data_IF_719421359297
#
_entry.id   IF_719421359297
#
_cell.length_a   1.000
_cell.length_b   1.000
_cell.length_c   1.000
_cell.angle_alpha   90.00
_cell.angle_beta   90.00
_cell.angle_gamma   90.00
#
_symmetry.space_group_name_H-M   'P 1'
#
loop_
_entity.id
_entity.type
_entity.pdbx_description
1 polymer ?
#
# COMPACT_ATOMS: atom_id res chain seq x y z
N UNK A 1 1.40 -10.92 10.22
CA UNK A 1 1.30 -9.65 8.88
C UNK A 1 2.46 -8.95 9.72
N UNK A 2 3.57 -8.15 8.46
CA UNK A 2 5.09 -7.97 9.52
C UNK A 2 5.10 -6.47 8.34
N UNK A 3 5.45 -5.01 9.00
CA UNK A 3 5.83 -3.95 8.58
C UNK A 3 7.06 -3.68 8.71
N UNK A 4 7.47 -2.70 8.10
CA UNK A 4 8.83 -2.11 8.08
C UNK A 4 8.88 -0.71 7.23
N UNK A 5 10.19 -0.03 8.58
CA UNK A 5 10.36 1.44 8.59
C UNK A 5 11.82 1.62 7.70
N UNK A 6 12.18 1.99 6.44
CA UNK A 6 13.61 1.95 6.18
C UNK A 6 14.43 3.21 6.33
N UNK A 7 14.85 3.12 7.57
CA UNK A 7 15.62 4.29 8.02
C UNK A 7 17.22 4.54 6.67
N UNK A 8 17.82 5.52 6.17
CA UNK A 8 18.97 5.62 5.85
C UNK A 8 18.99 6.97 5.02
N UNK A 9 20.70 7.39 4.36
CA UNK A 9 20.61 8.22 3.63
C UNK A 9 20.07 7.83 1.86
N UNK A 10 20.02 9.02 1.45
CA UNK A 10 19.80 9.17 0.02
C UNK A 10 20.66 8.03 -0.84
N UNK A 11 20.46 7.37 -1.53
CA UNK A 11 21.26 6.62 -2.28
C UNK A 11 21.59 5.16 -1.43
N UNK A 12 21.06 5.24 -0.46
CA UNK A 12 21.46 3.81 0.70
C UNK A 12 20.51 2.19 0.04
N UNK A 13 20.22 2.23 -1.29
CA UNK A 13 19.41 1.19 -1.57
C UNK A 13 18.06 0.66 -1.08
N UNK A 14 16.95 1.56 -0.59
CA UNK A 14 16.12 0.54 0.58
C UNK A 14 15.50 0.45 -0.29
N UNK A 15 14.83 1.02 -1.55
CA UNK A 15 13.86 0.74 -2.46
C UNK A 15 13.84 -0.26 -3.06
N UNK A 16 15.41 -0.50 -3.24
CA UNK A 16 15.79 -1.74 -4.01
C UNK A 16 15.56 -2.77 -3.45
N UNK A 17 16.70 -2.64 -2.34
CA UNK A 17 16.81 -4.18 -1.81
C UNK A 17 15.54 -4.46 -1.34
N UNK A 18 14.41 -3.66 -1.07
CA UNK A 18 12.87 -3.96 -0.76
C UNK A 18 12.17 -4.64 -2.23
N UNK A 19 12.64 -4.20 -3.38
CA UNK A 19 12.11 -4.88 -4.56
C UNK A 19 12.49 -6.36 -4.87
N UNK A 20 13.81 -6.42 -4.56
CA UNK A 20 14.87 -7.22 -4.50
C UNK A 20 14.53 -8.57 -3.68
N UNK A 21 14.26 -8.44 -2.51
CA UNK A 21 13.42 -8.97 -1.22
C UNK A 21 12.00 -9.72 -1.40
N UNK A 22 10.81 -8.54 -2.16
CA UNK A 22 9.95 -8.84 -3.04
C UNK A 22 10.21 -9.81 -4.01
N UNK A 23 11.08 -9.72 -4.65
CA UNK A 23 11.59 -10.58 -5.73
C UNK A 23 11.43 -12.11 -5.43
N UNK A 24 12.64 -12.42 -4.55
CA UNK A 24 12.94 -13.34 -3.72
C UNK A 24 11.92 -14.14 -3.21
N UNK A 25 11.25 -13.12 -2.60
CA UNK A 25 10.28 -13.99 -1.64
C UNK A 25 8.53 -14.55 -2.71
N UNK A 26 9.03 -14.16 -3.87
CA UNK A 26 7.75 -14.38 -4.96
C UNK A 26 6.51 -13.46 -4.56
N UNK A 27 6.64 -11.97 -3.63
CA UNK A 27 5.70 -11.35 -3.61
C UNK A 27 5.31 -10.48 -4.98
N UNK A 28 4.19 -10.26 -5.22
CA UNK A 28 3.20 -9.08 -5.87
C UNK A 28 3.98 -7.82 -5.24
N UNK A 29 4.83 -6.79 -6.05
CA UNK A 29 5.01 -5.56 -5.60
C UNK A 29 3.94 -4.37 -5.92
N UNK A 30 3.94 -4.03 -4.96
CA UNK A 30 2.70 -2.40 -5.49
C UNK A 30 3.20 -1.59 -4.86
N UNK A 31 3.54 -0.31 -5.51
CA UNK A 31 3.78 0.79 -5.80
C UNK A 31 3.04 1.94 -6.26
N UNK A 32 2.85 3.11 -5.43
CA UNK A 32 2.58 4.09 -5.33
C UNK A 32 3.14 5.02 -6.82
N UNK A 33 2.91 5.23 -7.72
CA UNK A 33 3.48 6.32 -8.71
C UNK A 33 3.18 7.96 -8.72
N UNK A 34 3.26 8.49 -7.48
CA UNK A 34 3.21 9.77 -6.86
C UNK A 34 3.35 10.58 -8.38
N UNK A 35 2.50 11.67 -8.84
CA UNK A 35 2.66 12.75 -9.87
C UNK A 35 2.46 13.50 -9.37
N UNK A 36 1.99 14.92 -10.49
CA UNK A 36 2.38 16.28 -9.66
C UNK A 36 0.53 16.52 -9.17
N UNK A 37 -0.20 15.52 -9.73
CA UNK A 37 -1.73 15.86 -9.65
C UNK A 37 -2.12 14.88 -8.87
N UNK A 38 -1.37 14.14 -8.27
CA UNK A 38 -1.68 13.01 -7.50
C UNK A 38 -2.78 13.33 -5.93
N UNK A 39 -3.90 13.22 -6.06
CA UNK A 39 -4.70 13.58 -4.94
C UNK A 39 -4.83 12.32 -3.61
N UNK A 40 -5.79 12.64 -2.74
CA UNK A 40 -6.42 11.97 -1.77
C UNK A 40 -7.16 10.44 -2.37
N UNK A 41 -7.62 10.70 -3.38
CA UNK A 41 -8.58 10.01 -3.63
C UNK A 41 -8.02 9.14 -4.57
N UNK A 42 -6.96 9.20 -4.87
CA UNK A 42 -6.06 8.72 -5.99
C UNK A 42 -5.26 7.38 -5.04
N UNK A 43 -4.52 7.91 -4.15
CA UNK A 43 -4.14 7.15 -2.96
C UNK A 43 -5.24 6.17 -2.26
N UNK A 44 -6.43 6.10 -2.19
CA UNK A 44 -7.48 5.68 -1.85
C UNK A 44 -7.66 4.30 -2.80
N UNK A 45 -7.72 4.67 -4.14
CA UNK A 45 -7.67 3.96 -5.46
C UNK A 45 -6.87 2.73 -5.41
N UNK A 46 -5.80 3.23 -4.78
CA UNK A 46 -4.16 2.58 -5.12
C UNK A 46 -4.26 1.44 -3.86
N UNK A 47 -5.00 2.30 -2.50
CA UNK A 47 -5.20 1.45 -1.45
C UNK A 47 -6.30 0.17 -1.59
N UNK A 48 -7.67 0.49 -2.46
CA UNK A 48 -8.01 -0.34 -2.70
C UNK A 48 -7.51 -1.74 -3.80
N UNK A 49 -7.21 -1.35 -5.04
CA UNK A 49 -6.53 -2.38 -5.69
C UNK A 49 -6.01 -3.01 -4.68
N UNK A 50 -4.55 -2.46 -4.26
CA UNK A 50 -3.73 -3.45 -3.23
C UNK A 50 -4.47 -3.89 -2.26
N UNK A 51 -5.45 -4.01 -1.93
CA UNK A 51 -6.43 -4.53 -0.74
C UNK A 51 -7.08 -6.54 -1.37
N UNK A 52 -7.69 -5.36 -2.65
CA UNK A 52 -8.43 -6.78 -3.72
C UNK A 52 -7.42 -7.58 -4.67
N UNK A 53 -6.11 -6.81 -4.31
CA UNK A 53 -4.70 -8.16 -4.79
C UNK A 53 -4.81 -8.70 -3.65
N UNK A 54 -4.11 -8.41 -2.63
CA UNK A 54 -3.89 -8.96 -1.58
C UNK A 54 -4.95 -9.86 -0.69
N UNK A 55 -6.01 -9.17 -0.51
CA UNK A 55 -6.86 -9.87 0.52
C UNK A 55 -7.86 -10.45 -0.27
N UNK A 56 -8.10 -10.11 -1.83
CA UNK A 56 -9.03 -10.89 -2.28
C UNK A 56 -8.89 -11.98 -3.37
N UNK A 57 -7.88 -11.61 -3.92
CA UNK A 57 -7.17 -12.83 -4.34
C UNK A 57 -5.95 -13.27 -3.74
N UNK A 58 -6.10 -13.54 -2.39
CA UNK A 58 -4.75 -14.17 -1.50
C UNK A 58 -3.80 -13.30 -2.09
N UNK A 59 -3.05 -12.96 -2.95
CA UNK A 59 -1.93 -12.39 -3.62
C UNK A 59 -1.02 -12.01 -2.45
N UNK A 60 0.49 -13.20 -2.38
CA UNK A 60 1.49 -12.48 -1.08
C UNK A 60 1.42 -11.26 -1.70
N UNK A 61 1.51 -9.99 -1.35
CA UNK A 61 1.60 -8.49 -1.98
C UNK A 61 2.89 -7.93 -0.98
N UNK A 62 3.63 -7.40 -1.25
CA UNK A 62 4.50 -5.98 -1.05
C UNK A 62 3.88 -4.65 -1.27
N UNK A 63 3.28 -4.33 0.03
CA UNK A 63 2.91 -2.87 -0.36
C UNK A 63 4.37 -1.67 -0.05
N UNK A 64 4.96 -0.97 -1.02
CA UNK A 64 6.23 -0.20 -1.18
C UNK A 64 5.78 1.60 -1.10
N UNK A 65 5.78 1.86 0.23
CA UNK A 65 5.54 3.63 0.34
C UNK A 65 6.50 4.56 0.35
N UNK A 66 6.99 5.07 -0.37
CA UNK A 66 8.48 6.29 -0.53
C UNK A 66 8.00 7.54 0.83
N UNK A 67 8.57 7.93 1.45
CA UNK A 67 8.19 9.98 1.70
C UNK A 67 7.81 10.40 0.57
N UNK A 68 8.94 10.49 -0.67
CA UNK A 68 8.42 10.87 -1.47
C UNK A 68 6.60 11.04 -1.98
N UNK A 69 6.54 10.11 -2.15
CA UNK A 69 4.68 10.43 -2.23
C UNK A 69 3.90 10.97 -1.14
N UNK A 70 4.12 10.92 -0.08
CA UNK A 70 3.55 11.58 1.05
C UNK A 70 3.11 13.25 1.17
N UNK A 71 2.32 13.25 -0.32
CA UNK A 71 1.92 14.67 -0.51
C UNK A 71 0.88 15.69 0.45
N UNK A 72 0.15 14.81 0.97
CA UNK A 72 -0.73 14.94 2.04
C UNK A 72 -0.78 14.66 3.11
N UNK A 73 -1.39 15.19 4.49
CA UNK A 73 -1.43 14.18 5.48
C UNK A 73 -2.28 13.34 5.76
N UNK A 74 -3.23 13.37 5.02
CA UNK A 74 -4.38 12.36 5.25
C UNK A 74 -3.77 10.82 4.90
N UNK A 75 -2.81 11.32 3.70
CA UNK A 75 -2.09 9.91 3.50
C UNK A 75 -1.54 8.69 4.44
N UNK A 76 -0.73 9.60 5.49
CA UNK A 76 -0.15 9.16 6.83
C UNK A 76 -1.47 8.39 7.87
N UNK A 77 -2.42 9.20 7.60
CA UNK A 77 -3.85 9.00 8.76
C UNK A 77 -4.54 7.74 8.14
N UNK A 78 -4.42 7.41 6.91
CA UNK A 78 -4.82 5.84 6.38
C UNK A 78 -4.04 4.91 6.32
N UNK A 79 -2.67 5.39 6.25
CA UNK A 79 -1.78 4.10 6.54
C UNK A 79 -1.55 4.13 7.96
N UNK A 80 -1.92 4.83 8.68
CA UNK A 80 -1.96 4.75 9.98
C UNK A 80 -2.99 3.52 10.48
N UNK A 81 -4.23 3.89 9.88
CA UNK A 81 -5.18 2.66 10.04
C UNK A 81 -5.41 1.79 9.88
N UNK A 82 -4.58 1.54 8.22
CA UNK A 82 -4.43 0.25 7.97
C UNK A 82 -3.67 -0.63 8.95
N UNK A 83 -2.78 0.27 8.82
CA UNK A 83 -1.57 -0.26 9.53
C UNK A 83 -1.92 -0.93 11.58
N UNK A 84 -3.18 0.12 11.74
CA UNK A 84 -3.46 -0.39 12.92
C UNK A 84 -4.56 -1.74 13.05
N UNK A 85 -5.69 -1.08 12.50
CA UNK A 85 -6.73 -1.96 12.59
C UNK A 85 -6.50 -2.99 11.31
N UNK A 86 -6.03 -2.39 10.40
CA UNK A 86 -6.37 -3.37 8.86
C UNK A 86 -7.00 -3.15 8.08
N UNK A 87 -7.97 -1.84 8.28
CA UNK A 87 -8.73 -1.45 7.55
C UNK A 87 -8.67 0.36 7.05
N UNK A 88 -9.20 0.69 6.21
CA UNK A 88 -9.10 2.35 6.05
C UNK A 88 -10.93 2.59 6.08
N UNK A 89 -11.49 3.49 7.22
CA UNK A 89 -12.74 3.54 7.14
C UNK A 89 -13.21 4.57 5.88
N UNK A 90 -14.38 4.01 5.31
CA UNK A 90 -14.96 4.37 4.31
C UNK A 90 -14.26 4.28 2.82
N UNK A 91 -12.96 3.43 3.27
CA UNK A 91 -12.35 3.05 1.77
C UNK A 91 -13.18 2.02 0.52
N UNK A 92 -14.09 1.23 1.20
CA UNK A 92 -15.08 0.05 0.62
C UNK A 92 -16.37 0.81 1.03
N UNK A 93 -17.44 1.26 -0.21
CA UNK A 93 -18.61 0.45 0.22
C UNK A 93 -19.30 -0.60 0.85
N UNK A 94 -19.96 -0.52 2.02
CA UNK A 94 -20.93 -1.81 2.35
C UNK A 94 -21.12 -2.77 1.30
N UNK A 95 -21.41 -2.80 -0.05
CA UNK A 95 -21.47 -3.76 -0.85
C UNK A 95 -20.09 -4.23 -1.72
N UNK A 96 -19.12 -3.62 -1.70
CA UNK A 96 -18.14 -3.75 -2.15
C UNK A 96 -17.03 -4.87 -1.46
N UNK A 97 -17.11 -4.48 0.26
CA UNK A 97 -16.55 -5.52 0.87
C UNK A 97 -16.97 -6.50 1.19
N UNK A 98 -18.39 -7.35 0.68
CA UNK A 98 -18.87 -8.82 0.43
C UNK A 98 -18.12 -9.06 -0.68
N UNK A 99 -17.90 -8.14 -1.94
CA UNK A 99 -17.93 -8.85 -3.47
C UNK A 99 -15.70 -9.35 -3.35
N UNK A 100 -15.48 -8.12 -2.38
CA UNK A 100 -13.85 -8.55 -2.11
C UNK A 100 -13.68 -9.12 -1.24
N UNK A 101 -14.27 -10.21 -0.50
CA UNK A 101 -14.20 -11.24 0.60
C UNK A 101 -14.73 -12.90 -0.43
N UNK A 102 -15.32 -12.64 -1.43
CA UNK A 102 -15.81 -13.86 -1.93
C UNK A 102 -15.16 -14.41 -3.58
N UNK A 103 -14.17 -13.92 -3.90
CA UNK A 103 -13.48 -14.10 -4.34
C UNK A 103 -12.32 -15.08 -5.05
#
# INVERSE_FOLDING_TARGET
LGHLMLLGPPGSGRALLSRLAAHVCGLRLVRINAHRRYTAANFEEDLRDMLLEAGGKGTPTLFLFDEANALDSSFLERLNALLTSGEVPGLFSPGEEMAALVA
#
